data_IF_445698582755
#
_entry.id   IF_445698582755
#
_cell.length_a   1.000
_cell.length_b   1.000
_cell.length_c   1.000
_cell.angle_alpha   90.00
_cell.angle_beta   90.00
_cell.angle_gamma   90.00
#
_symmetry.space_group_name_H-M   'P 1'
#
loop_
_entity.id
_entity.type
_entity.pdbx_description
1 polymer ?
#
# COMPACT_ATOMS: atom_id res chain seq x y z
N UNK A 1 26.19 5.97 24.33
CA UNK A 1 24.95 5.85 22.99
C UNK A 1 23.86 5.78 23.67
N UNK A 2 23.01 6.17 23.60
CA UNK A 2 21.61 5.94 23.64
C UNK A 2 21.21 4.91 22.68
N UNK A 3 20.45 4.19 22.76
CA UNK A 3 19.73 2.74 22.21
C UNK A 3 18.69 3.41 21.48
N UNK A 4 18.36 3.44 20.22
CA UNK A 4 16.62 4.15 19.77
C UNK A 4 15.83 2.52 19.63
N UNK A 5 14.98 2.83 20.43
CA UNK A 5 13.61 1.45 20.54
C UNK A 5 12.39 2.18 19.65
N UNK A 6 12.36 1.28 18.38
CA UNK A 6 11.40 1.52 17.35
C UNK A 6 10.32 -0.12 17.63
N UNK A 7 9.48 0.42 17.90
CA UNK A 7 7.95 -0.78 17.98
C UNK A 7 7.77 -1.20 16.70
N UNK A 8 7.74 -2.40 16.36
CA UNK A 8 7.60 -2.82 15.33
C UNK A 8 7.18 -3.73 14.75
N UNK A 9 5.28 -3.25 13.89
CA UNK A 9 4.66 -4.88 14.33
C UNK A 9 5.44 -5.65 13.47
N UNK A 10 4.62 -7.11 13.36
CA UNK A 10 5.40 -8.15 13.28
C UNK A 10 5.56 -8.50 11.63
N UNK A 11 4.08 -8.31 11.41
CA UNK A 11 4.14 -8.34 9.60
C UNK A 11 5.15 -7.26 8.67
N UNK A 12 6.17 -6.38 9.67
CA UNK A 12 7.05 -6.05 9.19
C UNK A 12 8.38 -6.40 9.64
N UNK A 13 8.78 -7.25 10.44
CA UNK A 13 9.88 -7.75 11.15
C UNK A 13 10.61 -7.85 10.05
N UNK A 14 10.33 -8.98 8.64
CA UNK A 14 11.28 -9.51 7.70
C UNK A 14 12.25 -8.83 6.90
N UNK A 15 11.27 -7.18 6.90
CA UNK A 15 12.08 -6.16 5.89
C UNK A 15 12.83 -5.07 7.06
N UNK A 16 13.12 -5.98 8.02
CA UNK A 16 14.18 -5.04 8.90
C UNK A 16 15.46 -5.90 8.15
N UNK A 17 15.41 -6.94 7.39
CA UNK A 17 16.72 -7.35 7.02
C UNK A 17 17.16 -7.10 6.18
N UNK A 18 19.02 -7.29 5.84
CA UNK A 18 19.06 -7.02 4.89
C UNK A 18 18.81 -6.82 3.11
N UNK A 19 18.17 -5.94 2.41
CA UNK A 19 17.48 -6.88 0.92
C UNK A 19 17.81 -5.37 -0.14
N UNK A 20 18.00 -6.43 -1.49
CA UNK A 20 17.90 -5.30 -2.61
C UNK A 20 16.30 -4.75 -2.85
N UNK A 21 15.33 -5.51 -2.78
CA UNK A 21 14.23 -4.80 -2.63
C UNK A 21 13.69 -5.86 -2.02
N UNK A 22 12.68 -4.41 -1.14
CA UNK A 22 11.63 -4.26 -0.08
C UNK A 22 10.36 -3.81 -0.40
N UNK A 23 9.41 -4.79 -0.24
CA UNK A 23 7.91 -4.28 -0.67
C UNK A 23 6.90 -4.01 0.31
N UNK A 24 6.04 -3.38 0.61
CA UNK A 24 4.71 -3.55 1.70
C UNK A 24 3.79 -3.44 0.99
N UNK A 25 2.90 -4.77 0.43
CA UNK A 25 1.66 -4.20 -0.05
C UNK A 25 0.24 -4.43 0.90
N UNK A 26 -0.78 -3.99 0.68
CA UNK A 26 -1.91 -4.18 1.32
C UNK A 26 -3.17 -2.69 1.35
N UNK A 27 -4.12 -2.88 2.36
CA UNK A 27 -4.75 -1.89 2.47
C UNK A 27 -4.71 -0.55 3.13
N UNK A 28 -5.35 0.30 3.18
CA UNK A 28 -5.50 1.89 3.97
C UNK A 28 -5.22 1.31 5.43
N UNK A 29 -4.56 2.21 6.19
CA UNK A 29 -4.35 1.92 7.66
C UNK A 29 -3.30 1.18 8.47
N UNK A 30 -3.00 0.70 7.12
CA UNK A 30 -2.12 -1.04 7.48
C UNK A 30 -0.44 -0.36 8.02
N UNK A 31 -0.25 0.99 8.49
CA UNK A 31 1.31 1.59 8.85
C UNK A 31 2.59 1.25 7.84
N UNK A 32 2.46 0.78 6.78
CA UNK A 32 3.01 0.45 5.64
C UNK A 32 4.18 2.10 5.67
N UNK A 33 3.64 3.29 5.40
CA UNK A 33 4.13 4.52 5.10
C UNK A 33 4.90 4.76 6.61
N UNK A 34 4.58 4.52 7.77
CA UNK A 34 5.26 4.70 9.09
C UNK A 34 6.10 3.85 9.32
N UNK A 35 6.07 2.34 8.90
CA UNK A 35 7.40 2.30 8.92
C UNK A 35 8.29 2.43 7.79
N UNK A 36 8.23 2.42 6.86
CA UNK A 36 9.25 2.70 6.35
C UNK A 36 10.23 4.15 6.38
N UNK A 37 9.05 4.86 7.11
CA UNK A 37 9.58 6.23 7.51
C UNK A 37 10.23 5.94 8.51
N UNK A 38 9.62 5.20 9.69
CA UNK A 38 10.81 5.27 11.24
C UNK A 38 11.97 4.23 10.44
N UNK A 39 12.10 3.65 9.61
CA UNK A 39 13.24 2.68 9.26
C UNK A 39 14.10 2.63 8.10
N UNK A 40 13.94 4.65 7.43
CA UNK A 40 14.96 5.50 6.93
C UNK A 40 15.42 6.28 7.95
N UNK A 41 14.55 6.70 9.11
CA UNK A 41 15.38 7.88 9.95
C UNK A 41 16.48 6.83 10.87
N UNK A 42 15.90 5.81 10.65
CA UNK A 42 16.96 4.73 12.14
C UNK A 42 18.45 4.60 10.92
N UNK A 43 18.08 4.40 9.75
CA UNK A 43 19.07 4.10 8.85
C UNK A 43 19.56 5.20 8.90
N UNK A 44 19.27 6.37 8.98
CA UNK A 44 20.28 7.53 8.74
C UNK A 44 20.85 7.96 10.61
N UNK A 45 19.86 7.67 11.28
CA UNK A 45 21.03 7.81 12.37
C UNK A 45 22.03 6.79 12.82
N UNK A 46 22.13 5.55 12.41
CA UNK A 46 22.98 4.37 12.14
C UNK A 46 24.18 4.81 11.44
N UNK A 47 23.55 5.43 10.33
CA UNK A 47 24.95 5.41 9.51
C UNK A 47 24.80 6.64 8.58
N UNK A 48 25.75 7.43 9.78
CA UNK A 48 26.08 8.82 9.20
C UNK A 48 26.09 8.86 7.79
N UNK A 49 25.93 9.98 6.94
CA UNK A 49 26.16 10.41 5.65
C UNK A 49 25.15 9.19 4.61
N UNK A 50 24.20 8.97 5.34
CA UNK A 50 23.15 8.54 4.43
C UNK A 50 22.59 9.35 3.23
N UNK A 51 22.64 8.93 2.19
CA UNK A 51 22.17 9.57 0.50
C UNK A 51 20.72 8.73 0.62
N UNK A 52 19.59 9.33 0.67
CA UNK A 52 18.00 8.78 0.30
C UNK A 52 17.41 9.35 -0.05
N UNK A 53 16.69 9.12 -1.32
CA UNK A 53 15.54 9.38 -2.02
C UNK A 53 14.35 9.10 -2.14
N UNK A 54 13.25 9.62 -1.52
CA UNK A 54 11.79 9.25 -1.84
C UNK A 54 11.07 9.81 -2.74
N UNK A 55 10.46 9.11 -3.49
CA UNK A 55 10.21 8.69 -4.87
C UNK A 55 8.50 8.53 -5.11
N UNK A 56 7.85 9.31 -5.75
CA UNK A 56 7.13 9.22 -6.34
C UNK A 56 6.85 9.62 -8.17
N UNK A 57 5.29 8.99 -8.82
CA UNK A 57 5.08 9.22 -9.87
C UNK A 57 5.19 10.40 -10.39
N UNK A 58 4.10 11.54 -9.89
CA UNK A 58 3.90 12.97 -10.18
C UNK A 58 3.81 13.65 -9.03
N UNK A 59 4.17 14.48 -8.87
CA UNK A 59 4.82 15.91 -7.91
C UNK A 59 3.67 16.86 -7.97
N UNK A 60 2.57 16.80 -7.65
CA UNK A 60 1.76 17.86 -8.25
C UNK A 60 1.61 18.50 -6.28
N UNK A 61 1.89 19.37 -6.09
CA UNK A 61 1.37 20.31 -5.20
C UNK A 61 1.99 20.31 -3.62
N UNK A 62 3.04 20.41 -3.35
CA UNK A 62 3.42 21.40 -1.71
C UNK A 62 3.50 21.02 -0.67
N UNK A 63 2.51 19.89 -0.36
CA UNK A 63 2.61 19.52 1.24
C UNK A 63 3.00 18.05 1.51
N UNK A 64 4.20 17.41 0.80
CA UNK A 64 5.45 16.47 1.70
C UNK A 64 4.83 15.42 2.16
N UNK A 65 3.58 14.44 1.46
CA UNK A 65 2.89 12.97 2.47
C UNK A 65 4.02 12.34 2.85
N UNK A 66 5.34 11.57 2.29
CA UNK A 66 6.39 11.38 3.02
C UNK A 66 7.13 12.17 3.20
N UNK A 67 7.88 13.63 3.24
CA UNK A 67 8.58 14.62 3.90
C UNK A 67 7.84 14.86 5.06
N UNK A 68 6.93 14.82 5.24
CA UNK A 68 6.51 15.26 6.97
C UNK A 68 6.02 14.22 7.71
N UNK A 69 6.08 13.18 7.04
CA UNK A 69 5.88 11.83 7.89
C UNK A 69 7.54 11.47 8.13
N UNK A 70 8.54 12.04 7.40
CA UNK A 70 9.91 11.74 8.00
C UNK A 70 9.99 12.68 9.21
N UNK A 71 9.90 13.64 8.82
CA UNK A 71 9.95 14.98 10.31
C UNK A 71 9.20 14.85 11.51
N UNK A 72 7.67 14.16 11.54
CA UNK A 72 6.58 13.69 11.73
C UNK A 72 7.72 12.74 12.98
N UNK A 73 8.59 11.37 12.38
CA UNK A 73 9.15 10.25 13.10
C UNK A 73 10.14 10.94 13.56
N UNK A 74 11.06 11.96 12.97
CA UNK A 74 12.29 12.16 13.54
C UNK A 74 12.10 12.90 15.12
N UNK A 75 10.96 13.41 14.81
CA UNK A 75 9.83 14.57 16.52
C UNK A 75 9.90 13.28 17.18
N UNK A 76 9.31 12.02 16.84
CA UNK A 76 8.51 11.48 18.08
C UNK A 76 9.71 10.11 18.40
N UNK A 77 10.70 10.00 17.57
CA UNK A 77 11.95 9.28 18.03
C UNK A 77 12.91 9.93 18.65
N UNK A 78 12.56 11.33 19.06
CA UNK A 78 13.96 12.18 20.29
C UNK A 78 14.54 12.46 19.09
N UNK A 79 14.97 12.27 18.01
CA UNK A 79 16.24 11.84 16.94
C UNK A 79 16.57 13.56 16.31
N UNK A 80 15.92 14.73 16.65
CA UNK A 80 16.09 15.74 16.21
C UNK A 80 17.25 16.27 15.99
N UNK A 81 17.85 16.15 17.10
CA UNK A 81 19.71 16.95 17.27
C UNK A 81 20.07 15.85 15.80
N UNK A 82 20.44 16.66 15.12
CA UNK A 82 21.86 16.16 13.64
C UNK A 82 20.73 16.35 12.22
N UNK A 83 19.74 16.13 12.66
CA UNK A 83 18.82 16.80 11.62
C UNK A 83 18.68 17.62 11.26
N UNK A 84 18.31 18.19 9.77
CA UNK A 84 17.93 19.77 9.29
C UNK A 84 16.77 19.86 8.76
N UNK A 85 15.68 19.98 8.95
CA UNK A 85 14.84 20.36 8.00
C UNK A 85 14.83 21.80 6.37
N UNK A 86 15.00 21.25 5.84
CA UNK A 86 14.54 22.41 4.56
C UNK A 86 13.24 22.86 3.88
N UNK A 87 13.14 22.99 2.93
CA UNK A 87 12.13 23.31 1.90
C UNK A 87 11.76 22.15 1.20
N UNK A 88 12.86 21.75 0.47
CA UNK A 88 13.43 20.49 -0.31
C UNK A 88 13.71 19.66 -0.35
N UNK A 89 14.03 19.12 0.91
CA UNK A 89 15.49 18.09 1.71
C UNK A 89 15.44 18.47 3.13
N UNK A 90 15.90 17.02 3.40
CA UNK A 90 16.18 16.55 5.16
C UNK A 90 17.32 16.82 5.03
N UNK A 91 18.48 17.20 5.48
CA UNK A 91 19.66 16.89 6.11
C UNK A 91 19.88 15.80 7.10
N UNK A 92 20.48 15.18 7.25
CA UNK A 92 21.09 13.95 8.00
C UNK A 92 22.51 14.09 8.68
N UNK A 93 22.53 13.42 10.03
CA UNK A 93 23.31 13.08 10.45
C UNK A 93 24.81 13.00 10.11
N UNK A 94 26.24 13.67 9.88
CA UNK A 94 27.29 13.38 9.07
C UNK A 94 27.09 13.70 7.27
N UNK A 95 26.57 14.60 7.63
CA UNK A 95 26.44 15.29 5.72
C UNK A 95 25.22 14.23 4.75
N UNK A 96 24.68 14.05 5.63
CA UNK A 96 23.73 12.58 4.52
C UNK A 96 22.37 13.76 4.20
N UNK A 97 21.46 13.56 2.71
CA UNK A 97 20.39 14.10 2.74
C UNK A 97 18.88 13.08 2.45
N UNK A 98 18.38 13.42 3.04
CA UNK A 98 16.63 13.21 2.14
C UNK A 98 16.49 14.21 0.91
N UNK A 99 16.02 13.16 -0.23
CA UNK A 99 14.99 14.28 -0.79
C UNK A 99 14.05 13.39 -1.86
N UNK A 100 13.35 14.51 -2.52
CA UNK A 100 12.12 14.47 -2.36
C UNK A 100 11.59 14.31 -4.15
N UNK A 101 11.26 13.77 -4.90
CA UNK A 101 11.17 13.65 -6.17
C UNK A 101 10.02 12.99 -7.12
N UNK A 102 9.60 13.62 -7.98
CA UNK A 102 8.22 13.29 -8.67
C UNK A 102 8.97 12.96 -10.14
N UNK A 103 8.79 11.39 -10.71
CA UNK A 103 9.26 10.85 -12.05
C UNK A 103 9.28 11.31 -13.40
N UNK A 104 7.46 11.71 -13.05
CA UNK A 104 7.01 12.50 -14.56
C UNK A 104 7.31 13.59 -15.37
N UNK A 105 8.15 14.36 -14.76
CA UNK A 105 8.88 15.56 -15.17
C UNK A 105 10.61 15.29 -15.30
N UNK A 106 11.05 13.91 -14.75
CA UNK A 106 12.67 13.97 -15.08
C UNK A 106 12.89 12.99 -16.01
N UNK A 107 13.53 13.48 -16.37
CA UNK A 107 14.66 13.06 -17.70
C UNK A 107 15.74 11.91 -17.32
N UNK A 108 15.99 10.52 -18.02
CA UNK A 108 17.43 9.91 -17.37
C UNK A 108 18.08 10.76 -16.77
N UNK A 109 18.68 11.95 -17.47
CA UNK A 109 20.11 12.93 -17.24
C UNK A 109 20.06 13.35 -15.28
N UNK A 110 18.54 13.84 -15.43
CA UNK A 110 17.77 14.41 -14.13
C UNK A 110 17.89 13.07 -12.97
N UNK A 111 17.93 11.92 -13.45
CA UNK A 111 18.19 10.74 -12.36
C UNK A 111 19.45 10.42 -12.28
N UNK A 112 20.35 10.68 -12.75
CA UNK A 112 20.98 10.15 -13.32
C UNK A 112 22.32 10.82 -11.25
N UNK A 113 22.01 12.10 -10.68
CA UNK A 113 21.94 12.42 -9.69
C UNK A 113 21.87 11.49 -8.71
N UNK A 114 21.21 10.99 -8.42
CA UNK A 114 20.58 9.81 -7.49
C UNK A 114 21.71 8.45 -7.54
N UNK A 115 23.00 8.67 -8.53
CA UNK A 115 24.25 7.86 -7.98
C UNK A 115 24.78 7.88 -6.99
N UNK A 116 25.04 7.26 -6.37
CA UNK A 116 25.24 6.91 -4.78
C UNK A 116 24.32 7.37 -3.39
N UNK A 117 23.07 7.28 -3.94
CA UNK A 117 21.66 7.37 -3.30
C UNK A 117 22.08 5.67 -2.47
N UNK A 118 22.20 5.48 -1.18
CA UNK A 118 21.80 3.84 -0.55
C UNK A 118 20.26 4.10 -0.66
N UNK A 119 19.20 4.40 -0.21
CA UNK A 119 18.09 4.10 -0.26
C UNK A 119 17.24 5.06 -1.36
N UNK A 120 16.37 3.89 -1.91
CA UNK A 120 15.25 4.57 -2.79
C UNK A 120 13.88 4.01 -2.36
N UNK A 121 13.24 4.92 -1.77
CA UNK A 121 11.74 4.81 -1.03
C UNK A 121 10.72 4.60 -2.55
N UNK A 122 9.81 3.95 -2.75
CA UNK A 122 8.64 4.52 -3.66
C UNK A 122 7.36 4.48 -2.97
N UNK A 123 7.14 5.41 -2.79
CA UNK A 123 5.78 5.61 -1.40
C UNK A 123 4.69 5.85 -2.64
N UNK A 124 3.50 4.81 -2.82
CA UNK A 124 2.25 4.99 -3.43
C UNK A 124 2.70 4.22 -5.12
N UNK A 125 3.27 3.12 -4.49
CA UNK A 125 4.30 2.51 -5.95
C UNK A 125 3.14 2.45 -7.00
N UNK A 126 1.82 1.49 -6.16
CA UNK A 126 0.74 1.56 -7.51
C UNK A 126 0.47 2.47 -8.38
N UNK A 127 1.41 4.02 -8.25
CA UNK A 127 0.82 5.07 -9.63
C UNK A 127 2.05 4.61 -10.44
N UNK A 128 3.37 4.08 -10.14
CA UNK A 128 5.00 4.49 -10.83
C UNK A 128 4.66 3.46 -12.04
N UNK A 129 5.00 4.31 -13.22
CA UNK A 129 5.15 3.33 -14.79
C UNK A 129 6.16 2.47 -14.52
N UNK A 130 6.04 1.48 -15.71
CA UNK A 130 7.06 0.96 -16.06
C UNK A 130 8.20 1.42 -16.01
N UNK A 131 8.21 2.39 -16.91
CA UNK A 131 9.48 3.26 -17.79
C UNK A 131 10.16 4.19 -16.50
N UNK A 132 9.19 4.24 -15.50
CA UNK A 132 10.03 4.71 -13.99
C UNK A 132 10.39 3.90 -13.03
N UNK A 133 10.00 2.61 -12.77
CA UNK A 133 10.83 1.60 -12.14
C UNK A 133 11.86 1.15 -13.34
N UNK A 134 12.12 1.23 -14.57
CA UNK A 134 13.01 0.32 -15.40
C UNK A 134 13.83 1.90 -15.14
N UNK A 135 13.71 2.90 -15.34
CA UNK A 135 15.09 3.83 -15.18
C UNK A 135 15.59 4.13 -13.67
N UNK A 136 14.73 3.79 -12.57
CA UNK A 136 15.13 4.17 -10.98
C UNK A 136 16.18 2.89 -10.85
N UNK A 137 16.14 1.73 -11.30
CA UNK A 137 16.49 0.65 -10.94
C UNK A 137 17.99 0.40 -11.10
N UNK A 138 18.33 0.95 -12.06
CA UNK A 138 19.54 0.75 -12.41
C UNK A 138 20.59 2.31 -12.01
N UNK A 139 19.95 2.86 -10.97
CA UNK A 139 20.46 4.34 -10.78
C UNK A 139 20.78 3.87 -9.57
N UNK A 140 20.11 3.74 -8.82
CA UNK A 140 20.08 3.24 -7.68
C UNK A 140 21.37 2.04 -7.08
N UNK A 141 22.60 2.30 -7.59
CA UNK A 141 23.67 1.36 -7.66
C UNK A 141 24.94 1.34 -6.32
N UNK A 142 24.83 1.99 -5.65
CA UNK A 142 25.49 1.89 -4.40
C UNK A 142 25.68 0.69 -3.80
N UNK A 143 27.24 0.07 -3.43
CA UNK A 143 26.82 -1.31 -2.71
C UNK A 143 25.95 -0.80 -1.46
N UNK A 144 25.23 -2.60 -1.56
CA UNK A 144 24.38 -2.42 -0.10
C UNK A 144 22.81 -1.49 -0.57
N UNK A 145 23.22 -0.77 -1.91
CA UNK A 145 21.87 0.01 -1.74
C UNK A 145 20.49 -0.68 -2.02
N UNK A 146 19.15 -0.13 -1.40
CA UNK A 146 18.24 -1.07 -1.38
C UNK A 146 16.86 0.21 -2.03
N UNK A 147 16.03 -0.49 -2.82
CA UNK A 147 14.68 -0.28 -3.13
C UNK A 147 13.69 -0.62 -2.34
N UNK A 148 13.42 0.55 -2.04
CA UNK A 148 11.60 0.28 -1.01
C UNK A 148 10.50 0.49 -1.48
N UNK A 149 9.23 -0.38 -1.57
CA UNK A 149 7.89 0.17 -1.83
C UNK A 149 7.55 0.06 -1.08
N UNK A 150 6.17 1.22 -0.95
CA UNK A 150 4.75 0.87 -0.19
C UNK A 150 3.61 0.74 -0.97
N UNK A 151 2.77 0.29 -1.58
CA UNK A 151 1.75 0.40 -1.98
C UNK A 151 0.35 -0.23 -1.80
N UNK A 152 -0.71 0.54 -2.95
CA UNK A 152 -2.23 -0.24 -2.28
C UNK A 152 -2.24 -1.41 -3.43
N UNK A 153 -2.34 -2.33 -3.59
CA UNK A 153 -2.95 -3.04 -5.27
C UNK A 153 -3.94 -2.50 -5.76
N UNK A 154 -4.06 -2.02 -7.22
CA UNK A 154 -5.42 -1.25 -7.63
C UNK A 154 -5.50 -2.89 -8.95
N UNK A 155 -4.07 -2.77 -9.81
CA UNK A 155 -4.21 -3.73 -10.83
C UNK A 155 -3.47 -4.64 -10.96
N UNK A 156 -3.30 -5.88 -11.51
CA UNK A 156 -2.07 -6.53 -11.64
C UNK A 156 -1.54 -6.43 -12.63
N UNK A 157 -1.63 -5.47 -13.57
CA UNK A 157 -0.75 -4.83 -14.82
C UNK A 157 -0.16 -3.54 -14.18
N UNK A 158 -0.08 -3.04 -12.46
CA UNK A 158 0.78 -2.07 -11.80
C UNK A 158 2.16 -2.46 -11.85
N UNK A 159 3.23 -1.95 -12.32
CA UNK A 159 4.47 -2.22 -12.76
C UNK A 159 5.32 -2.57 -11.36
N UNK A 160 4.81 -2.32 -10.34
CA UNK A 160 4.92 -2.41 -9.14
C UNK A 160 4.80 -4.06 -8.51
N UNK A 161 3.78 -4.21 -8.97
CA UNK A 161 2.80 -5.29 -8.80
C UNK A 161 3.35 -6.33 -9.53
N UNK A 162 3.72 -6.43 -10.42
CA UNK A 162 4.07 -7.38 -11.65
C UNK A 162 5.44 -7.64 -11.18
N UNK A 163 6.08 -6.53 -10.81
CA UNK A 163 7.67 -6.65 -10.41
C UNK A 163 8.00 -7.26 -8.70
N UNK A 164 7.22 -6.99 -8.00
CA UNK A 164 7.40 -7.75 -6.64
C UNK A 164 6.67 -8.43 -6.39
N UNK A 165 5.31 -8.82 -6.62
CA UNK A 165 4.94 -9.97 -6.70
C UNK A 165 4.67 -11.04 -7.23
N UNK A 166 4.39 -10.79 -9.05
CA UNK A 166 4.48 -11.82 -9.96
C UNK A 166 5.71 -12.30 -10.72
N UNK A 167 6.78 -11.86 -10.71
CA UNK A 167 8.53 -12.23 -11.10
C UNK A 167 8.77 -12.04 -9.61
N UNK A 168 9.01 -11.66 -8.41
CA UNK A 168 9.09 -11.46 -7.47
C UNK A 168 11.24 -11.50 -7.51
N UNK A 169 11.54 -10.77 -7.76
CA UNK A 169 13.64 -10.71 -7.84
C UNK A 169 14.13 -11.24 -6.91
N UNK A 170 15.30 -12.49 -7.43
CA UNK A 170 15.79 -13.03 -6.08
C UNK A 170 16.32 -11.93 -4.73
N UNK A 171 16.31 -12.86 -3.63
CA UNK A 171 16.34 -12.05 -2.48
C UNK A 171 15.85 -10.42 -2.38
N UNK A 172 14.23 -10.45 -3.30
CA UNK A 172 13.24 -9.27 -2.79
C UNK A 172 12.64 -10.00 -1.35
N UNK A 173 12.29 -9.41 -0.69
CA UNK A 173 11.84 -9.09 0.79
C UNK A 173 10.08 -8.67 -0.04
N UNK A 174 9.39 -9.09 0.30
CA UNK A 174 7.66 -8.50 0.14
C UNK A 174 6.83 -9.24 1.27
N UNK A 175 5.84 -8.03 2.24
CA UNK A 175 5.04 -8.19 3.06
C UNK A 175 3.77 -7.86 2.39
N UNK A 176 2.72 -8.73 3.11
CA UNK A 176 1.46 -7.90 2.59
C UNK A 176 0.61 -7.40 4.33
N UNK A 177 0.47 -6.41 4.70
CA UNK A 177 0.19 -5.66 5.66
C UNK A 177 -0.89 -5.49 5.30
N UNK A 178 -2.06 -5.48 6.27
CA UNK A 178 -3.49 -5.03 6.13
C UNK A 178 -3.94 -4.20 7.68
N UNK A 179 -5.08 -3.72 7.73
CA UNK A 179 -5.11 -2.87 8.82
C UNK A 179 -5.54 -4.07 10.47
N UNK A 180 -5.94 -5.11 10.22
CA UNK A 180 -5.57 -5.88 11.10
C UNK A 180 -4.15 -6.12 12.04
N UNK A 181 -3.07 -6.02 11.22
CA UNK A 181 -1.56 -6.56 11.25
C UNK A 181 -0.88 -5.05 11.82
N UNK A 182 -1.51 -3.86 11.69
CA UNK A 182 -1.16 -2.68 12.66
C UNK A 182 -1.59 -2.63 14.50
N UNK A 183 -0.80 -3.03 15.32
CA UNK A 183 -1.04 -2.86 16.67
C UNK A 183 -1.73 -1.58 16.93
N UNK A 184 -1.37 -0.89 16.10
CA UNK A 184 -1.46 1.20 16.73
C UNK A 184 -2.57 1.49 15.80
N UNK A 185 -3.32 0.58 15.19
CA UNK A 185 -4.83 1.12 13.97
C UNK A 185 -5.58 2.18 14.92
N UNK A 186 -5.73 3.54 13.99
CA UNK A 186 -6.35 4.53 14.63
C UNK A 186 -7.97 4.28 15.15
N UNK A 187 -8.34 4.78 16.16
CA UNK A 187 -10.03 4.45 16.73
C UNK A 187 -10.73 5.15 15.00
N UNK A 188 -10.20 6.07 14.66
CA UNK A 188 -10.89 6.77 14.00
C UNK A 188 -11.27 5.79 12.43
N UNK A 189 -10.44 5.10 12.61
CA UNK A 189 -10.07 4.27 11.40
C UNK A 189 -10.99 2.66 11.50
N UNK A 190 -11.18 2.40 12.40
CA UNK A 190 -11.77 1.43 13.33
C UNK A 190 -13.18 1.79 13.21
N UNK A 191 -13.54 3.21 13.47
CA UNK A 191 -14.90 3.24 13.32
C UNK A 191 -16.10 3.02 11.81
N UNK A 192 -15.36 3.94 10.76
CA UNK A 192 -15.13 3.75 9.61
C UNK A 192 -15.22 2.58 9.35
N UNK A 193 -14.43 1.57 9.49
CA UNK A 193 -14.36 0.03 9.37
C UNK A 193 -15.66 -0.43 10.04
N UNK A 194 -15.78 -0.43 11.01
CA UNK A 194 -17.23 -0.83 11.35
C UNK A 194 -18.61 -0.43 10.47
N UNK A 195 -19.05 1.10 10.64
CA UNK A 195 -19.50 1.30 9.52
C UNK A 195 -19.75 0.91 8.00
N UNK A 196 -18.60 0.26 7.50
CA UNK A 196 -17.94 -0.21 6.57
C UNK A 196 -18.61 -1.62 6.33
N UNK A 197 -18.65 -2.55 7.59
CA UNK A 197 -18.79 -3.92 7.68
C UNK A 197 -20.61 -3.79 8.33
N UNK A 198 -21.01 -3.00 8.67
CA UNK A 198 -22.34 -2.80 8.69
C UNK A 198 -23.32 -2.61 7.22
N UNK A 199 -22.62 -1.94 6.76
CA UNK A 199 -23.08 -1.45 5.05
C UNK A 199 -23.19 -3.21 4.46
N UNK A 200 -22.28 -3.46 4.46
CA UNK A 200 -21.30 -4.76 3.75
C UNK A 200 -22.96 -5.61 4.42
N UNK A 201 -23.11 -5.86 5.44
CA UNK A 201 -23.67 -6.86 5.89
C UNK A 201 -25.52 -6.56 5.46
N UNK A 202 -25.96 -4.98 5.79
CA UNK A 202 -27.44 -4.81 5.35
C UNK A 202 -27.43 -5.00 3.86
N UNK A 203 -26.27 -4.54 3.09
CA UNK A 203 -26.06 -4.84 1.86
C UNK A 203 -26.31 -6.77 1.20
N UNK A 204 -25.58 -7.46 1.84
CA UNK A 204 -25.66 -8.59 1.86
C UNK A 204 -26.46 -9.41 1.96
N UNK A 205 -27.72 -9.14 3.31
CA UNK A 205 -29.18 -9.82 3.58
C UNK A 205 -30.06 -9.07 2.66
N UNK A 206 -30.18 -7.66 2.06
CA UNK A 206 -30.95 -7.39 0.85
C UNK A 206 -30.65 -8.30 -0.38
N UNK A 207 -29.44 -8.61 -0.53
CA UNK A 207 -29.31 -9.10 -2.09
C UNK A 207 -29.72 -11.06 -2.26
N UNK A 208 -29.26 -11.54 -0.76
CA UNK A 208 -29.79 -12.56 -0.29
C UNK A 208 -32.04 -12.82 -0.35
N UNK A 209 -31.67 -11.71 0.14
CA UNK A 209 -33.64 -11.90 0.51
C UNK A 209 -34.02 -11.37 -0.79
N UNK A 210 -33.68 -10.59 -1.86
CA UNK A 210 -33.88 -10.72 -3.53
C UNK A 210 -33.66 -11.45 -4.10
N UNK A 211 -32.56 -12.30 -4.17
CA UNK A 211 -32.95 -13.60 -4.20
C UNK A 211 -33.82 -14.75 -4.09
N UNK A 212 -34.21 -14.60 -2.84
CA UNK A 212 -35.12 -15.63 -2.21
C UNK A 212 -36.57 -15.21 -2.91
N UNK A 213 -36.76 -14.11 -2.96
CA UNK A 213 -38.05 -13.04 -3.70
C UNK A 213 -38.07 -13.81 -4.91
N UNK A 214 -37.00 -13.56 -5.78
CA UNK A 214 -37.10 -14.07 -6.96
C UNK A 214 -37.55 -15.71 -6.92
N UNK A 215 -36.66 -16.59 -6.55
CA UNK A 215 -36.64 -17.91 -6.57
C UNK A 215 -38.48 -18.49 -6.18
N UNK A 216 -38.70 -17.96 -5.50
CA UNK A 216 -40.24 -17.89 -4.70
C UNK A 216 -41.06 -18.00 -5.74
N UNK A 217 -41.19 -16.65 -6.57
CA UNK A 217 -42.14 -15.88 -7.67
C UNK A 217 -41.84 -16.64 -8.56
N UNK A 218 -40.98 -17.40 -9.11
CA UNK A 218 -40.59 -18.48 -10.28
C UNK A 218 -41.18 -20.05 -9.99
N UNK A 219 -41.16 -20.59 -8.53
CA UNK A 219 -41.75 -21.48 -8.14
C UNK A 219 -43.53 -21.34 -7.73
N UNK A 220 -43.61 -20.20 -7.60
CA UNK A 220 -45.22 -20.23 -7.27
C UNK A 220 -45.75 -20.18 -8.15
N UNK A 221 -45.20 -19.14 -9.93
CA UNK A 221 -46.13 -19.37 -11.46
C UNK A 221 -45.64 -20.88 -11.73
N UNK A 222 -44.56 -21.17 -11.70
CA UNK A 222 -44.73 -23.15 -11.83
C UNK A 222 -45.69 -23.46 -11.48
N UNK A 223 -46.30 -23.48 -10.14
CA UNK A 223 -47.33 -24.37 -9.28
C UNK A 223 -48.61 -23.85 -9.80
N UNK A 224 -48.60 -22.93 -9.81
CA UNK A 224 -49.95 -22.40 -10.20
C UNK A 224 -50.60 -22.52 -11.74
N UNK A 225 -49.19 -22.55 -12.53
CA UNK A 225 -49.40 -23.29 -14.12
C UNK A 225 -49.73 -24.22 -14.19
N UNK A 226 -49.01 -24.84 -12.96
CA UNK A 226 -49.26 -26.78 -13.64
C UNK A 226 -51.14 -27.03 -12.86
N UNK A 227 -51.38 -26.41 -11.76
CA UNK A 227 -52.27 -26.36 -11.07
C UNK A 227 -53.52 -26.15 -12.40
N UNK A 228 -53.87 -25.09 -12.68
CA UNK A 228 -54.25 -24.38 -14.25
C UNK A 228 -54.24 -25.52 -15.10
N UNK A 229 -53.18 -26.07 -15.32
CA UNK A 229 -53.06 -26.98 -16.39
C UNK A 229 -54.00 -28.56 -15.71
N UNK A 230 -53.91 -29.02 -14.87
CA UNK A 230 -54.23 -30.35 -14.18
C UNK A 230 -55.95 -29.83 -14.30
N UNK A 231 -56.14 -28.27 -13.49
CA UNK A 231 -57.49 -28.20 -13.57
C UNK A 231 -58.62 -28.42 -15.06
N UNK A 232 -57.58 -27.68 -15.91
CA UNK A 232 -58.33 -27.20 -17.51
C UNK A 232 -58.54 -29.30 -17.89
N UNK A 233 -57.52 -29.51 -17.91
CA UNK A 233 -57.74 -31.08 -17.66
C UNK A 233 -58.82 -31.88 -17.23
N UNK A 234 -58.92 -31.80 -16.15
CA UNK A 234 -59.93 -32.66 -15.24
C UNK A 234 -61.49 -32.20 -15.81
N UNK A 235 -61.56 -30.81 -15.93
CA UNK A 235 -62.85 -30.39 -16.36
C UNK A 235 -63.18 -31.07 -17.87
N UNK A 236 -62.10 -31.32 -18.89
CA UNK A 236 -62.41 -31.53 -20.21
C UNK A 236 -62.65 -33.21 -19.69
N UNK A 237 -62.22 -33.96 -18.86
CA UNK A 237 -62.68 -35.15 -19.03
C UNK A 237 -64.16 -35.43 -17.93
N UNK A 238 -64.37 -34.57 -17.13
CA UNK A 238 -65.88 -34.36 -16.43
C UNK A 238 -67.05 -33.70 -17.21
N UNK A 239 -66.42 -33.00 -18.06
CA UNK A 239 -67.46 -32.61 -19.30
C UNK A 239 -68.10 -32.99 -20.64
N UNK A 240 -67.92 -34.30 -20.20
CA UNK A 240 -68.40 -35.36 -21.02
C UNK A 240 -69.29 -36.40 -20.72
#
# INVERSE_FOLDING_TARGET
MSILKIPTAKVFEPLLQPARYKGAFGGRGSGKSHFFGELLVEMCQAERGTLAVCIREAQRTLAQSSKRLIESKIASLGVGQGFKTYSDRIATPGDGVVIFRGMRDHTADSIKSLEGFKVAWIDEAQSLSAHSLALLRPTIRAPGSELWASWNPRRKSDAIDDFLRVRLPPGAIVVNANWRDNPWFPAVLDEELRADFQHLRRWRKSVEQAQSYTFKAVITVIATGFVGAVWLGIKATLGK
#
